data_IF_089927948080
#
_entry.id   IF_089927948080
#
_cell.length_a   1.000
_cell.length_b   1.000
_cell.length_c   1.000
_cell.angle_alpha   90.00
_cell.angle_beta   90.00
_cell.angle_gamma   90.00
#
_symmetry.space_group_name_H-M   'P 1'
#
loop_
_entity.id
_entity.type
_entity.pdbx_description
1 polymer ?
#
# COMPACT_ATOMS: atom_id res chain seq x y z
N UNK A 1 19.82 6.60 9.32
CA UNK A 1 20.28 7.67 10.67
C UNK A 1 18.38 7.67 10.96
N UNK A 2 18.27 7.20 12.75
CA UNK A 2 17.33 7.21 13.59
C UNK A 2 17.37 9.14 13.75
N UNK A 3 16.35 10.05 13.40
CA UNK A 3 16.59 11.73 13.65
C UNK A 3 15.54 11.63 14.52
N UNK A 4 15.78 11.95 16.06
CA UNK A 4 15.30 12.03 17.01
C UNK A 4 14.19 13.42 17.01
N UNK A 5 14.86 14.44 16.20
CA UNK A 5 14.20 15.73 16.63
C UNK A 5 13.02 15.54 15.32
N UNK A 6 13.13 15.08 13.95
CA UNK A 6 12.21 15.30 13.47
C UNK A 6 11.21 13.87 13.66
N UNK A 7 11.16 12.81 14.68
CA UNK A 7 10.19 11.89 15.29
C UNK A 7 9.64 12.79 16.68
N UNK A 8 9.94 13.90 17.14
CA UNK A 8 9.24 14.59 17.96
C UNK A 8 8.56 15.51 17.41
N UNK A 9 9.17 16.47 16.47
CA UNK A 9 8.74 17.37 15.64
C UNK A 9 7.33 16.59 15.08
N UNK A 10 7.57 15.59 14.37
CA UNK A 10 6.39 14.90 13.83
C UNK A 10 5.04 14.17 14.86
N UNK A 11 5.59 14.09 16.00
CA UNK A 11 4.26 13.76 17.22
C UNK A 11 3.44 15.08 17.00
N UNK A 12 4.80 16.49 17.60
CA UNK A 12 4.06 17.18 17.87
C UNK A 12 3.08 18.57 16.75
N UNK A 13 3.36 17.96 15.07
CA UNK A 13 2.55 18.60 13.90
C UNK A 13 1.38 17.39 13.86
N UNK A 14 1.42 16.38 14.38
CA UNK A 14 0.57 15.38 14.47
C UNK A 14 -0.77 15.88 15.12
N UNK A 15 -0.23 16.13 16.73
CA UNK A 15 -1.34 16.90 17.53
C UNK A 15 -1.99 18.32 16.78
N UNK A 16 -1.09 18.84 16.89
CA UNK A 16 -1.45 20.26 16.08
C UNK A 16 -2.27 20.48 15.00
N UNK A 17 -2.13 19.98 14.28
CA UNK A 17 -3.01 19.68 12.90
C UNK A 17 -4.71 18.93 13.43
N UNK A 18 -4.01 17.84 14.10
CA UNK A 18 -5.57 17.32 14.65
C UNK A 18 -6.78 18.63 15.46
N UNK A 19 -5.72 19.30 16.25
CA UNK A 19 -6.44 20.30 16.92
C UNK A 19 -7.18 20.99 15.82
N UNK A 20 -6.02 21.78 14.71
CA UNK A 20 -6.75 22.76 13.63
C UNK A 20 -7.67 22.00 12.94
N UNK A 21 -7.47 20.76 12.56
CA UNK A 21 -8.54 20.63 11.62
C UNK A 21 -10.33 20.32 12.76
N UNK A 22 -9.98 20.12 13.86
CA UNK A 22 -11.69 20.23 14.95
C UNK A 22 -11.60 21.64 15.28
N UNK A 23 -11.07 22.85 15.38
CA UNK A 23 -11.58 24.15 15.55
C UNK A 23 -11.74 24.87 14.16
N UNK A 24 -11.51 24.01 12.94
CA UNK A 24 -12.35 24.32 11.76
C UNK A 24 -13.58 23.80 10.76
N UNK A 25 -14.20 23.17 11.88
CA UNK A 25 -14.87 22.10 11.51
C UNK A 25 -16.37 23.01 10.59
N UNK A 26 -16.60 22.36 10.11
CA UNK A 26 -17.78 23.08 9.54
C UNK A 26 -18.97 22.36 9.00
N UNK A 27 -20.43 22.56 8.13
CA UNK A 27 -21.36 21.70 7.52
C UNK A 27 -20.84 20.93 6.16
N UNK A 28 -20.77 19.65 6.25
CA UNK A 28 -20.34 19.19 4.69
C UNK A 28 -21.11 18.16 4.76
N UNK A 29 -20.99 18.08 2.92
CA UNK A 29 -21.53 17.27 2.52
C UNK A 29 -20.47 15.88 1.57
N UNK A 30 -20.35 14.49 2.31
CA UNK A 30 -19.70 13.81 1.85
C UNK A 30 -20.07 13.17 1.09
N UNK A 31 -19.29 13.01 -0.84
CA UNK A 31 -19.67 12.60 -1.71
C UNK A 31 -18.44 11.29 -1.90
N UNK A 32 -19.26 10.14 -2.21
CA UNK A 32 -18.13 8.56 -2.56
C UNK A 32 -18.01 8.42 -4.29
N UNK A 33 -17.66 7.75 -4.60
CA UNK A 33 -17.10 7.56 -6.14
C UNK A 33 -16.00 6.43 -6.61
N UNK A 34 -15.96 5.83 -7.42
CA UNK A 34 -14.92 4.71 -7.50
C UNK A 34 -15.32 4.74 -8.76
N UNK A 35 -13.80 4.23 -9.90
CA UNK A 35 -13.62 4.04 -10.89
C UNK A 35 -12.38 3.16 -11.23
N UNK A 36 -12.93 2.50 -12.44
CA UNK A 36 -11.99 1.69 -12.92
C UNK A 36 -10.44 2.38 -13.54
N UNK A 37 -9.14 2.32 -12.66
CA UNK A 37 -7.78 2.40 -13.64
C UNK A 37 -7.18 1.49 -13.69
N UNK A 38 -6.78 1.66 -15.40
CA UNK A 38 -6.07 0.44 -15.78
C UNK A 38 -5.15 0.84 -16.69
N UNK A 39 -3.47 0.07 -16.33
CA UNK A 39 -2.76 0.37 -17.33
C UNK A 39 -1.91 1.45 -16.86
N UNK A 40 -1.71 1.42 -15.30
CA UNK A 40 -0.75 2.11 -14.36
C UNK A 40 -0.13 1.69 -13.33
N UNK A 41 -1.16 0.77 -12.93
CA UNK A 41 -0.55 -0.50 -11.74
C UNK A 41 -0.86 -2.22 -12.05
N UNK A 42 0.55 -2.55 -12.25
CA UNK A 42 0.77 -4.23 -12.19
C UNK A 42 1.65 -5.25 -11.45
N UNK A 43 0.71 -6.22 -11.64
CA UNK A 43 1.76 -7.51 -10.62
C UNK A 43 3.22 -7.36 -11.14
N UNK A 44 4.23 -7.27 -10.09
CA UNK A 44 5.38 -6.85 -10.32
C UNK A 44 5.92 -8.56 -10.12
N UNK A 45 5.58 -9.64 -9.35
CA UNK A 45 5.70 -10.86 -9.39
C UNK A 45 5.37 -11.50 -10.79
N UNK A 46 6.56 -12.25 -11.22
CA UNK A 46 6.33 -13.36 -12.19
C UNK A 46 6.09 -14.57 -11.80
N UNK A 47 5.23 -15.58 -12.26
CA UNK A 47 5.64 -17.23 -12.22
C UNK A 47 7.05 -17.31 -13.23
N UNK A 48 7.71 -18.21 -12.19
CA UNK A 48 8.76 -18.77 -13.37
C UNK A 48 8.81 -20.37 -13.88
N UNK A 49 8.90 -20.78 -14.83
CA UNK A 49 8.81 -22.18 -15.85
C UNK A 49 9.69 -23.16 -14.60
N UNK A 50 10.11 -23.03 -13.34
CA UNK A 50 10.95 -23.63 -12.41
C UNK A 50 9.44 -24.01 -11.18
N UNK A 51 8.27 -22.98 -11.61
CA UNK A 51 7.39 -22.55 -10.06
C UNK A 51 7.49 -22.02 -9.28
N UNK A 52 9.11 -21.61 -9.07
CA UNK A 52 9.05 -20.18 -8.55
C UNK A 52 8.61 -19.11 -8.45
N UNK A 53 8.31 -17.67 -7.87
CA UNK A 53 8.11 -16.25 -8.09
C UNK A 53 9.53 -15.40 -7.93
N UNK A 54 9.12 -14.54 -8.95
CA UNK A 54 10.00 -13.36 -8.37
C UNK A 54 10.01 -12.07 -9.17
N UNK A 55 10.44 -10.91 -8.02
CA UNK A 55 10.25 -9.79 -8.81
C UNK A 55 10.67 -9.63 -10.55
N UNK A 56 10.26 -8.85 -11.15
CA UNK A 56 10.32 -8.98 -12.59
C UNK A 56 10.27 -10.15 -13.51
N UNK A 57 10.24 -9.97 -14.55
CA UNK A 57 10.52 -11.34 -15.87
C UNK A 57 11.51 -12.08 -16.09
N UNK A 58 12.41 -11.56 -15.45
CA UNK A 58 14.07 -11.82 -15.89
C UNK A 58 14.74 -11.84 -14.81
N UNK A 59 15.62 -12.75 -14.47
CA UNK A 59 16.44 -13.25 -13.37
C UNK A 59 17.55 -12.28 -13.11
N UNK A 60 18.06 -11.82 -14.67
CA UNK A 60 19.52 -11.65 -14.68
C UNK A 60 19.05 -10.10 -15.08
N UNK A 61 17.83 -9.40 -14.78
CA UNK A 61 17.50 -8.27 -15.63
C UNK A 61 16.07 -7.89 -14.85
N UNK A 62 16.18 -8.27 -13.33
CA UNK A 62 14.73 -8.12 -13.18
C UNK A 62 13.79 -6.86 -13.64
N UNK A 63 15.05 -5.43 -13.74
CA UNK A 63 13.92 -4.03 -14.27
C UNK A 63 13.80 -3.45 -15.59
N UNK A 64 14.60 -4.46 -16.14
CA UNK A 64 14.38 -4.42 -17.42
C UNK A 64 12.82 -4.73 -18.32
N UNK A 65 12.93 -3.69 -19.07
CA UNK A 65 11.62 -3.07 -19.98
C UNK A 65 12.10 -3.57 -21.31
N UNK A 66 11.12 -4.42 -22.14
CA UNK A 66 11.43 -4.71 -23.46
C UNK A 66 11.92 -6.30 -23.30
N UNK A 67 11.51 -7.03 -22.51
CA UNK A 67 11.94 -8.43 -22.51
C UNK A 67 11.24 -8.91 -23.36
N UNK A 68 11.81 -9.59 -24.21
CA UNK A 68 10.71 -10.74 -24.71
C UNK A 68 10.31 -11.90 -24.22
N UNK A 69 8.89 -12.02 -24.28
CA UNK A 69 8.22 -13.09 -23.73
C UNK A 69 8.32 -14.66 -24.05
N UNK A 70 9.16 -14.67 -24.99
CA UNK A 70 9.68 -15.94 -25.97
C UNK A 70 10.97 -16.19 -25.32
N UNK A 71 11.86 -15.29 -24.52
CA UNK A 71 12.59 -15.61 -24.46
C UNK A 71 13.05 -15.75 -23.14
N UNK A 72 12.38 -15.75 -22.31
CA UNK A 72 12.24 -15.60 -20.77
C UNK A 72 11.40 -16.86 -20.11
N UNK A 73 12.02 -17.62 -18.92
CA UNK A 73 11.86 -18.38 -18.27
C UNK A 73 10.21 -18.24 -17.48
N UNK A 74 10.02 -16.67 -17.87
CA UNK A 74 8.76 -16.51 -17.38
C UNK A 74 7.61 -16.96 -18.28
N UNK A 75 6.21 -17.25 -17.20
CA UNK A 75 4.80 -17.75 -17.07
C UNK A 75 3.83 -16.77 -17.25
N UNK A 76 4.43 -15.39 -16.92
CA UNK A 76 3.67 -14.45 -16.65
C UNK A 76 3.28 -13.93 -15.16
N UNK A 77 2.68 -12.13 -15.13
CA UNK A 77 2.17 -12.18 -13.75
C UNK A 77 1.73 -13.40 -12.74
N UNK A 78 2.64 -13.35 -11.54
CA UNK A 78 1.99 -14.62 -10.90
C UNK A 78 0.58 -13.81 -9.93
N UNK A 79 -0.13 -12.51 -10.07
CA UNK A 79 -1.34 -12.57 -9.26
C UNK A 79 -1.87 -11.30 -10.20
N UNK A 80 -3.27 -10.74 -9.52
CA UNK A 80 -3.91 -9.87 -9.79
C UNK A 80 -3.28 -8.20 -9.74
N UNK A 81 -4.15 -7.62 -10.05
CA UNK A 81 -4.15 -5.90 -10.16
C UNK A 81 -5.38 -5.51 -9.24
N UNK A 82 -5.95 -4.54 -8.72
CA UNK A 82 -6.67 -3.81 -8.16
C UNK A 82 -6.85 -2.70 -8.70
N UNK A 83 -7.91 -2.67 -9.68
CA UNK A 83 -7.88 -1.55 -11.03
C UNK A 83 -8.71 -0.32 -10.09
N UNK A 84 -9.60 -0.29 -8.60
CA UNK A 84 -9.88 0.34 -8.60
C UNK A 84 -9.65 1.80 -7.63
N UNK A 85 -10.16 2.79 -8.31
CA UNK A 85 -9.55 4.01 -7.99
C UNK A 85 -10.65 4.77 -7.36
N UNK A 86 -10.54 4.85 -5.89
CA UNK A 86 -11.82 5.49 -4.99
C UNK A 86 -11.37 7.06 -4.67
N UNK A 87 -12.14 7.35 -4.75
CA UNK A 87 -12.53 9.19 -4.16
C UNK A 87 -13.60 9.62 -2.61
N UNK A 88 -13.16 9.93 -1.59
CA UNK A 88 -14.05 10.28 -0.90
C UNK A 88 -14.14 12.00 -0.48
N UNK A 89 -14.64 12.55 -1.25
CA UNK A 89 -14.87 14.16 -1.41
C UNK A 89 -15.79 14.48 -0.10
N UNK A 90 -15.34 15.71 0.38
CA UNK A 90 -15.34 16.30 1.74
C UNK A 90 -16.24 17.67 0.81
N UNK A 91 -16.96 17.98 0.75
CA UNK A 91 -17.93 19.02 -0.01
C UNK A 91 -18.61 19.96 1.18
N UNK A 92 -18.34 21.46 0.80
CA UNK A 92 -19.17 22.29 1.63
C UNK A 92 -20.61 22.38 1.01
N UNK A 93 -21.77 22.53 2.03
CA UNK A 93 -22.53 22.09 1.97
C UNK A 93 -23.48 23.31 1.29
N UNK A 94 -23.37 24.51 1.13
CA UNK A 94 -23.40 25.66 0.99
C UNK A 94 -23.36 26.03 -0.73
N UNK A 95 -21.85 25.53 -1.20
CA UNK A 95 -21.69 25.94 -2.59
C UNK A 95 -21.26 24.63 -3.11
N UNK A 96 -21.19 23.68 -2.52
CA UNK A 96 -21.19 22.42 -2.99
C UNK A 96 -19.08 22.31 -3.76
N UNK A 97 -18.50 22.69 -3.27
CA UNK A 97 -16.91 23.43 -3.62
C UNK A 97 -16.47 21.97 -2.69
N UNK A 98 -15.32 21.15 -3.36
CA UNK A 98 -14.60 20.44 -2.49
C UNK A 98 -13.87 21.12 -1.93
N UNK A 99 -13.22 20.74 -0.65
CA UNK A 99 -12.18 21.21 0.29
C UNK A 99 -11.18 20.34 0.94
N UNK A 100 -11.75 19.29 1.10
CA UNK A 100 -10.69 17.70 1.32
C UNK A 100 -11.37 16.43 0.48
N UNK A 101 -10.26 15.68 0.10
CA UNK A 101 -10.25 14.62 -1.05
C UNK A 101 -9.60 13.47 0.11
N UNK A 102 -9.89 12.34 0.20
CA UNK A 102 -8.98 10.98 0.27
C UNK A 102 -9.25 10.67 -0.74
N UNK A 103 -8.23 10.17 -1.77
CA UNK A 103 -7.98 9.21 -2.68
C UNK A 103 -7.23 8.03 -2.46
N UNK A 104 -7.85 6.97 -3.00
CA UNK A 104 -7.30 5.49 -2.53
C UNK A 104 -7.10 4.84 -3.99
N UNK A 105 -5.69 4.39 -3.90
CA UNK A 105 -5.22 3.37 -5.56
C UNK A 105 -4.61 2.37 -4.94
N UNK A 106 -4.38 1.00 -5.34
CA UNK A 106 -3.60 0.31 -5.42
C UNK A 106 -2.03 0.49 -5.73
N UNK A 107 -1.18 1.23 -5.85
CA UNK A 107 0.18 1.29 -6.66
C UNK A 107 1.03 1.97 -5.21
N UNK A 108 2.47 0.98 -5.55
CA UNK A 108 3.42 1.45 -4.84
C UNK A 108 4.24 3.38 -5.04
N UNK A 109 4.45 3.47 -4.09
CA UNK A 109 4.93 4.98 -4.15
C UNK A 109 6.63 5.07 -4.69
N UNK A 110 6.74 4.41 -5.75
CA UNK A 110 8.81 4.59 -5.60
C UNK A 110 9.18 4.62 -7.22
N UNK A 111 8.00 5.77 -7.68
CA UNK A 111 8.77 5.71 -9.48
C UNK A 111 9.54 6.66 -9.44
N UNK A 112 10.11 7.28 -8.61
CA UNK A 112 11.20 8.42 -8.38
C UNK A 112 12.04 7.85 -7.22
N UNK A 113 12.97 7.24 -7.74
CA UNK A 113 14.60 7.12 -6.69
C UNK A 113 15.51 8.02 -6.48
N UNK A 114 16.63 7.64 -5.55
CA UNK A 114 17.63 8.86 -5.16
C UNK A 114 18.03 9.30 -4.07
N UNK A 115 18.75 10.57 -3.66
CA UNK A 115 18.95 10.82 -2.16
C UNK A 115 18.22 11.91 -2.23
N UNK A 116 17.14 12.79 -2.97
CA UNK A 116 16.53 13.60 -2.63
C UNK A 116 14.89 12.63 -2.46
N UNK A 117 14.51 13.87 -0.95
CA UNK A 117 13.04 13.61 -0.57
C UNK A 117 12.22 14.08 -2.02
N UNK A 118 11.09 13.42 -2.14
CA UNK A 118 9.99 13.41 -2.83
C UNK A 118 8.94 13.00 -2.63
N UNK A 119 8.04 13.83 -2.79
CA UNK A 119 6.32 13.05 -2.95
C UNK A 119 5.80 12.67 -3.81
N UNK A 120 6.69 12.04 -4.76
CA UNK A 120 6.26 11.47 -5.98
C UNK A 120 5.25 11.90 -6.72
N UNK A 121 4.32 10.67 -7.48
CA UNK A 121 3.14 10.83 -8.14
C UNK A 121 2.19 11.62 -7.26
N UNK A 122 1.96 10.91 -6.22
CA UNK A 122 0.36 11.61 -5.12
C UNK A 122 0.94 13.14 -5.31
N UNK A 123 2.09 13.51 -4.84
CA UNK A 123 2.33 14.87 -4.69
C UNK A 123 2.49 15.77 -6.15
N UNK A 124 2.61 15.13 -7.28
CA UNK A 124 1.85 15.60 -8.18
C UNK A 124 0.43 16.21 -8.53
N UNK A 125 -0.30 14.40 -8.26
CA UNK A 125 -1.67 14.50 -8.31
C UNK A 125 -2.66 15.63 -7.67
N UNK A 126 -1.45 16.29 -6.17
CA UNK A 126 -2.04 17.28 -5.25
C UNK A 126 -2.24 18.23 -5.55
N UNK A 127 -0.94 18.24 -6.79
CA UNK A 127 -0.82 20.09 -7.37
C UNK A 127 -1.72 19.77 -8.21
N UNK A 128 -2.08 18.89 -9.13
CA UNK A 128 -3.16 19.48 -10.46
C UNK A 128 -4.41 19.83 -9.95
N UNK A 129 -5.22 19.20 -8.64
CA UNK A 129 -6.30 19.03 -8.26
C UNK A 129 -5.96 20.33 -7.25
N UNK A 130 -4.95 21.01 -6.08
CA UNK A 130 -5.41 22.59 -6.19
C UNK A 130 -5.44 23.47 -7.27
N UNK A 131 -4.53 23.23 -8.70
CA UNK A 131 -4.62 24.31 -9.70
C UNK A 131 -6.17 24.49 -9.98
N UNK A 132 -7.12 23.32 -9.92
CA UNK A 132 -8.39 23.23 -10.11
C UNK A 132 -9.09 23.83 -9.64
N UNK A 133 -9.63 23.35 -8.04
CA UNK A 133 -10.18 23.52 -7.17
C UNK A 133 -10.05 24.74 -5.99
N UNK A 134 -8.55 25.05 -6.20
CA UNK A 134 -8.22 26.13 -5.27
C UNK A 134 -6.91 25.68 -4.61
N UNK A 135 -6.17 26.67 -3.66
CA UNK A 135 -4.98 26.22 -2.75
C UNK A 135 -5.47 25.97 -2.05
N UNK A 136 -6.85 26.03 -1.42
CA UNK A 136 -6.89 25.84 0.03
C UNK A 136 -7.69 24.11 -0.09
N UNK A 137 -7.57 23.51 -0.98
CA UNK A 137 -8.08 21.73 -1.11
C UNK A 137 -6.84 21.28 -0.70
N UNK A 138 -7.49 20.46 0.47
CA UNK A 138 -6.22 19.04 1.20
C UNK A 138 -6.84 17.55 0.95
N UNK A 139 -5.78 17.49 0.00
CA UNK A 139 -5.76 16.16 -0.90
C UNK A 139 -4.97 14.89 -0.07
N UNK A 140 -5.49 13.69 0.70
CA UNK A 140 -4.85 12.70 1.28
C UNK A 140 -4.85 11.55 0.20
N UNK A 141 -3.64 11.24 -0.09
CA UNK A 141 -3.36 10.18 -0.56
C UNK A 141 -3.41 8.76 -0.17
N UNK A 142 -3.92 7.92 -0.12
CA UNK A 142 -3.93 6.45 0.74
C UNK A 142 -3.31 5.20 -0.45
N UNK A 143 -2.08 4.45 0.16
CA UNK A 143 -1.53 3.82 -1.12
C UNK A 143 -2.83 2.53 -0.25
N UNK A 144 -3.54 1.82 -1.30
CA UNK A 144 -3.97 0.58 -1.57
C UNK A 144 -3.05 -0.76 -1.19
N UNK A 145 -3.73 -1.50 -1.29
CA UNK A 145 -3.27 -3.15 -1.27
C UNK A 145 -2.03 -3.05 -2.56
N UNK A 146 -1.04 -2.92 -2.27
CA UNK A 146 0.06 -2.54 -3.53
C UNK A 146 1.52 -3.38 -3.45
N UNK A 147 1.41 -4.09 -2.49
CA UNK A 147 2.90 -5.16 -2.00
C UNK A 147 2.98 -5.68 -2.82
N UNK A 148 2.91 -6.01 -3.83
CA UNK A 148 3.21 -7.30 -5.00
C UNK A 148 2.91 -5.82 -6.57
N UNK A 149 2.28 -5.00 -5.95
CA UNK A 149 2.12 -3.99 -7.15
C UNK A 149 3.13 -2.42 -7.48
N UNK A 150 3.51 -2.73 -8.73
CA UNK A 150 4.11 -1.07 -8.98
C UNK A 150 3.44 -0.77 -10.04
N UNK A 151 4.47 -0.29 -10.62
CA UNK A 151 4.08 1.07 -12.52
C UNK A 151 4.57 0.72 -13.20
N UNK A 152 5.45 -0.65 -13.56
CA UNK A 152 5.98 -0.89 -14.07
C UNK A 152 5.47 -2.41 -15.00
N UNK A 153 5.54 -1.86 -16.24
CA UNK A 153 4.64 -2.81 -17.34
C UNK A 153 6.08 -3.59 -18.05
N UNK A 154 5.88 -4.46 -17.42
CA UNK A 154 7.39 -5.45 -17.77
C UNK A 154 7.36 -5.95 -19.33
N UNK A 155 5.86 -6.26 -19.86
CA UNK A 155 6.04 -7.05 -20.80
C UNK A 155 5.02 -5.71 -22.22
N UNK A 156 5.37 -4.82 -21.67
CA UNK A 156 4.97 -3.48 -22.79
C UNK A 156 5.93 -2.79 -23.52
N UNK A 157 6.33 -2.78 -24.17
CA UNK A 157 7.05 -1.99 -24.94
C UNK A 157 6.76 -0.40 -24.54
N UNK A 158 7.56 0.14 -23.95
CA UNK A 158 7.47 1.67 -24.32
C UNK A 158 8.66 2.75 -24.45
N UNK A 159 8.51 3.51 -25.41
CA UNK A 159 10.04 4.17 -25.56
C UNK A 159 10.17 5.26 -24.89
N UNK A 160 9.80 5.43 -23.77
CA UNK A 160 9.83 6.58 -23.00
C UNK A 160 10.01 5.67 -21.18
N UNK A 161 11.20 6.34 -20.59
CA UNK A 161 10.94 6.00 -19.26
C UNK A 161 10.43 5.34 -18.78
N UNK A 162 10.42 4.50 -17.68
CA UNK A 162 9.55 3.85 -16.39
C UNK A 162 9.74 4.25 -15.58
N UNK A 163 11.27 4.87 -15.34
CA UNK A 163 11.52 5.24 -13.34
C UNK A 163 12.05 6.96 -13.46
N UNK A 164 11.54 7.26 -12.97
CA UNK A 164 12.15 9.00 -12.54
C UNK A 164 10.98 9.63 -12.69
N UNK A 165 11.51 11.13 -12.66
CA UNK A 165 10.25 12.30 -12.59
C UNK A 165 9.47 12.23 -14.01
N UNK A 166 10.20 11.77 -14.66
CA UNK A 166 9.32 11.89 -16.02
C UNK A 166 7.92 11.07 -15.96
N UNK A 167 8.58 9.82 -15.56
CA UNK A 167 7.45 8.82 -15.11
C UNK A 167 6.44 8.78 -13.88
N UNK A 168 7.10 9.71 -13.00
CA UNK A 168 6.06 10.00 -11.81
C UNK A 168 5.11 11.26 -12.01
N UNK A 169 6.01 11.87 -13.13
CA UNK A 169 5.06 13.10 -13.44
C UNK A 169 3.74 12.76 -14.19
N UNK A 170 3.82 11.55 -15.31
CA UNK A 170 2.83 11.17 -16.37
C UNK A 170 1.57 10.31 -15.12
N UNK A 171 1.96 9.95 -14.14
CA UNK A 171 1.60 9.06 -13.41
C UNK A 171 0.69 10.08 -12.58
N UNK A 172 1.19 10.61 -11.93
CA UNK A 172 0.57 11.88 -10.81
C UNK A 172 -0.59 12.65 -12.03
N UNK A 173 -0.16 12.96 -12.98
CA UNK A 173 -1.24 13.56 -13.78
C UNK A 173 -2.29 12.73 -14.38
N UNK A 174 -1.94 11.62 -14.91
CA UNK A 174 -3.16 10.65 -15.20
C UNK A 174 -3.98 10.98 -14.05
N UNK A 175 -3.54 10.21 -12.71
CA UNK A 175 -4.32 10.45 -11.53
C UNK A 175 -5.38 11.23 -11.03
N UNK A 176 -4.29 12.52 -11.58
CA UNK A 176 -5.41 14.16 -11.26
C UNK A 176 -6.33 13.60 -12.26
N UNK A 177 -6.53 13.85 -13.17
CA UNK A 177 -7.56 13.89 -14.07
C UNK A 177 -8.46 12.57 -14.03
N UNK A 178 -8.19 11.60 -12.82
CA UNK A 178 -8.95 10.51 -13.10
C UNK A 178 -9.83 11.03 -11.38
N UNK A 179 -8.75 11.53 -10.35
CA UNK A 179 -9.63 12.09 -9.46
C UNK A 179 -10.75 13.30 -9.72
N UNK A 180 -10.38 14.00 -10.52
CA UNK A 180 -11.44 15.09 -11.16
C UNK A 180 -12.61 14.26 -11.76
N UNK A 181 -12.36 13.31 -12.78
CA UNK A 181 -13.81 12.79 -13.39
C UNK A 181 -14.55 11.60 -12.58
N UNK A 182 -13.90 10.92 -11.41
CA UNK A 182 -14.32 9.92 -10.45
C UNK A 182 -15.23 11.43 -9.32
N UNK A 183 -14.15 12.26 -9.12
CA UNK A 183 -14.97 13.75 -7.93
C UNK A 183 -16.59 14.04 -8.74
N UNK A 184 -16.07 14.40 -9.38
CA UNK A 184 -17.72 14.78 -10.62
C UNK A 184 -18.53 14.50 -10.73
N UNK A 185 -18.66 13.16 -10.68
CA UNK A 185 -19.38 11.73 -10.73
C UNK A 185 -20.19 11.62 -9.57
N UNK A 186 -19.18 11.55 -8.20
CA UNK A 186 -19.29 11.19 -7.00
C UNK A 186 -21.18 11.76 -6.56
N UNK A 187 -21.33 10.95 -5.89
CA UNK A 187 -22.82 10.45 -5.24
C UNK A 187 -22.90 11.17 -3.93
N UNK A 188 -23.41 11.80 -3.26
CA UNK A 188 -23.99 12.20 -1.89
C UNK A 188 -23.94 10.89 -1.31
N UNK A 189 -23.06 10.58 0.19
CA UNK A 189 -23.62 9.00 0.82
C UNK A 189 -24.77 9.67 1.60
N UNK A 190 -25.11 8.48 1.88
CA UNK A 190 -26.92 8.03 2.00
C UNK A 190 -26.67 8.02 3.99
N UNK A 191 -25.62 8.18 4.48
CA UNK A 191 -25.28 7.98 5.58
C UNK A 191 -24.12 9.20 6.49
N UNK A 192 -24.36 9.77 7.16
CA UNK A 192 -23.74 10.73 7.93
C UNK A 192 -22.78 10.31 9.18
N UNK A 193 -22.65 9.17 9.01
CA UNK A 193 -21.76 7.84 10.16
C UNK A 193 -20.31 8.25 10.11
N UNK A 194 -19.73 8.57 11.37
CA UNK A 194 -18.05 8.72 11.41
C UNK A 194 -17.55 7.32 12.33
N UNK A 195 -17.11 6.72 12.45
CA UNK A 195 -17.03 5.93 13.21
C UNK A 195 -15.66 5.03 12.76
N UNK A 196 -14.74 3.96 13.97
CA UNK A 196 -13.95 3.19 13.92
C UNK A 196 -13.75 2.28 14.76
N UNK A 197 -13.88 1.47 14.30
CA UNK A 197 -12.98 0.01 15.15
C UNK A 197 -11.55 -0.37 15.12
N UNK A 198 -10.74 -0.47 15.91
CA UNK A 198 -9.47 -0.74 16.63
C UNK A 198 -9.82 -2.26 16.92
N UNK A 199 -8.86 -2.87 15.86
CA UNK A 199 -8.92 -4.70 16.72
C UNK A 199 -7.17 -4.74 16.74
N UNK A 200 -6.61 -5.71 18.17
CA UNK A 200 -5.14 -6.03 18.21
C UNK A 200 -5.19 -7.20 18.12
N UNK A 201 -3.91 -7.55 17.18
CA UNK A 201 -3.81 -8.65 17.00
C UNK A 201 -2.40 -8.72 17.58
N UNK A 202 -2.85 -10.33 18.43
CA UNK A 202 -1.13 -10.97 18.86
C UNK A 202 -0.51 -11.54 17.87
N UNK A 203 0.43 -10.92 17.26
CA UNK A 203 1.15 -11.74 16.26
C UNK A 203 1.67 -12.46 16.39
N UNK A 204 1.75 -13.86 16.12
CA UNK A 204 3.46 -14.86 16.30
C UNK A 204 4.57 -14.02 15.87
N UNK A 205 5.65 -14.23 16.47
CA UNK A 205 7.07 -13.48 15.78
C UNK A 205 7.55 -15.00 14.49
N UNK A 206 8.28 -14.43 13.73
CA UNK A 206 9.20 -15.86 13.22
C UNK A 206 9.70 -16.69 13.53
N UNK A 207 9.38 -17.87 14.36
CA UNK A 207 10.42 -18.62 14.77
C UNK A 207 11.43 -19.01 14.45
N UNK A 208 12.75 -18.81 14.49
CA UNK A 208 14.10 -18.93 14.33
C UNK A 208 14.70 -20.42 13.47
N UNK A 209 13.75 -21.15 13.71
CA UNK A 209 13.89 -22.41 13.08
C UNK A 209 12.76 -22.66 11.59
N UNK A 210 12.07 -21.51 11.65
CA UNK A 210 11.38 -21.36 10.16
C UNK A 210 12.11 -21.49 8.89
N UNK A 211 11.50 -23.09 8.25
CA UNK A 211 12.35 -22.77 6.44
C UNK A 211 12.81 -21.73 5.84
N UNK A 212 11.94 -20.99 5.92
CA UNK A 212 12.39 -19.44 5.20
C UNK A 212 13.04 -18.91 5.94
N UNK A 213 13.37 -18.74 7.07
CA UNK A 213 14.28 -17.83 7.95
C UNK A 213 15.66 -18.59 8.08
N UNK A 214 15.51 -19.73 7.90
CA UNK A 214 16.98 -20.51 7.98
C UNK A 214 17.03 -20.45 6.71
N UNK A 215 16.69 -20.82 5.39
CA UNK A 215 17.24 -20.57 3.93
C UNK A 215 17.49 -19.44 3.79
N UNK A 216 17.59 -18.26 3.75
CA UNK A 216 17.61 -16.75 4.07
C UNK A 216 19.03 -16.67 4.70
N UNK A 217 19.09 -17.15 6.22
CA UNK A 217 20.31 -17.19 6.96
C UNK A 217 21.09 -17.62 6.11
N UNK A 218 21.36 -18.80 5.82
CA UNK A 218 22.04 -19.94 5.18
C UNK A 218 22.53 -19.21 3.72
N UNK A 219 21.84 -18.69 2.79
CA UNK A 219 21.91 -17.45 1.62
C UNK A 219 22.70 -16.85 2.33
N UNK A 220 22.64 -15.87 3.02
CA UNK A 220 23.30 -14.99 3.73
C UNK A 220 24.56 -15.20 4.01
N UNK A 221 24.77 -16.11 5.12
CA UNK A 221 26.08 -16.70 5.12
C UNK A 221 27.19 -17.18 4.57
N UNK A 222 26.51 -17.50 3.54
CA UNK A 222 27.23 -17.95 2.14
C UNK A 222 28.18 -17.10 1.59
N UNK A 223 27.97 -15.88 1.92
CA UNK A 223 28.48 -14.46 0.86
C UNK A 223 29.36 -13.73 2.18
N UNK A 224 30.93 -13.43 1.55
CA UNK A 224 31.57 -13.03 2.61
C UNK A 224 30.81 -11.52 2.51
N UNK A 225 31.75 -10.63 4.02
CA UNK A 225 30.70 -9.64 4.61
C UNK A 225 30.83 -8.30 3.37
N UNK A 226 31.92 -8.20 2.39
CA UNK A 226 31.68 -7.19 1.82
C UNK A 226 30.77 -7.11 0.58
N UNK A 227 30.14 -8.54 0.22
CA UNK A 227 29.15 -9.02 -0.56
C UNK A 227 27.53 -8.54 0.09
N UNK A 228 27.87 -8.61 1.21
CA UNK A 228 26.08 -8.07 1.85
C UNK A 228 25.65 -6.87 1.12
N UNK A 229 24.47 -7.20 0.99
CA UNK A 229 23.46 -6.14 0.82
C UNK A 229 23.36 -5.25 2.63
N UNK A 230 22.97 -4.17 2.02
CA UNK A 230 22.23 -3.64 3.33
C UNK A 230 21.60 -3.85 4.15
N UNK A 231 20.35 -4.69 3.37
CA UNK A 231 19.05 -5.43 4.46
C UNK A 231 19.64 -6.62 4.53
N UNK A 232 20.49 -7.05 4.29
CA UNK A 232 21.34 -8.64 4.68
C UNK A 232 21.96 -8.64 5.66
N UNK A 233 22.36 -6.95 5.94
CA UNK A 233 22.82 -6.66 7.30
C UNK A 233 22.37 -6.56 7.96
N UNK A 234 20.82 -5.72 7.77
CA UNK A 234 19.86 -5.28 8.63
C UNK A 234 19.65 -6.83 9.23
N UNK A 235 18.95 -7.46 8.75
CA UNK A 235 18.55 -9.23 8.80
C UNK A 235 19.35 -9.70 10.09
N UNK A 236 20.77 -9.95 9.60
CA UNK A 236 21.55 -10.44 10.61
C UNK A 236 21.16 -9.82 11.96
N UNK A 237 21.71 -8.74 12.26
CA UNK A 237 21.18 -7.43 13.32
C UNK A 237 20.00 -8.30 14.02
N UNK A 238 18.97 -8.12 13.40
CA UNK A 238 17.29 -8.36 13.55
C UNK A 238 17.70 -9.52 14.28
N UNK A 239 18.24 -11.04 13.14
CA UNK A 239 17.99 -12.18 14.04
C UNK A 239 18.90 -12.80 14.90
N UNK A 240 20.32 -11.68 15.13
CA UNK A 240 20.75 -11.84 16.15
C UNK A 240 20.00 -11.18 17.82
N UNK A 241 19.56 -10.29 17.55
CA UNK A 241 19.00 -9.52 19.00
C UNK A 241 17.54 -10.18 19.23
N UNK A 242 16.94 -10.93 18.11
CA UNK A 242 15.27 -11.28 18.09
C UNK A 242 15.19 -12.16 18.95
N UNK A 243 14.04 -12.37 19.72
CA UNK A 243 13.44 -13.54 20.30
C UNK A 243 12.17 -13.73 19.54
N UNK A 244 12.28 -14.95 19.42
CA UNK A 244 11.54 -15.67 18.52
C UNK A 244 10.13 -16.50 19.43
N UNK A 245 10.33 -16.21 21.19
CA UNK A 245 9.08 -16.08 22.06
C UNK A 245 8.15 -15.39 22.08
N UNK A 246 7.25 -15.58 22.55
CA UNK A 246 5.78 -14.65 21.85
C UNK A 246 5.26 -13.95 20.69
N UNK A 247 4.24 -13.25 20.91
CA UNK A 247 4.00 -12.01 20.29
C UNK A 247 3.89 -10.33 20.01
N UNK A 248 3.77 -10.29 18.98
CA UNK A 248 3.71 -8.66 18.91
C UNK A 248 2.53 -8.03 18.77
N UNK A 249 2.16 -7.10 19.20
CA UNK A 249 0.64 -6.37 19.04
C UNK A 249 0.60 -5.54 17.75
N UNK A 250 0.08 -5.90 16.99
CA UNK A 250 -0.65 -5.42 15.60
C UNK A 250 -1.47 -4.51 15.47
N UNK A 251 -2.03 -3.32 15.01
CA UNK A 251 -3.08 -3.15 15.14
C UNK A 251 -4.04 -2.82 13.67
N UNK A 252 -5.32 -3.23 13.31
CA UNK A 252 -5.91 -3.04 12.47
C UNK A 252 -7.09 -2.11 12.60
N UNK A 253 -7.28 -1.29 11.87
CA UNK A 253 -8.32 0.08 12.22
C UNK A 253 -9.34 -0.12 10.77
N UNK A 254 -10.90 0.27 11.56
CA UNK A 254 -11.49 -0.35 10.03
C UNK A 254 -12.56 0.99 10.15
N UNK A 255 -12.36 2.56 9.60
CA UNK A 255 -13.04 3.74 10.02
C UNK A 255 -13.97 3.77 8.15
N UNK A 256 -15.48 3.75 9.22
CA UNK A 256 -16.70 4.05 8.58
C UNK A 256 -16.55 5.83 8.44
N UNK A 257 -17.06 6.14 6.99
CA UNK A 257 -17.10 7.48 6.41
C UNK A 257 -18.52 7.28 5.45
N UNK A 258 -19.64 7.39 6.12
CA UNK A 258 -21.00 7.41 5.65
C UNK A 258 -20.91 6.41 5.16
N UNK A 259 -20.98 6.21 3.39
CA UNK A 259 -21.12 4.66 3.04
C UNK A 259 -19.90 4.07 2.38
N UNK A 260 -18.71 4.45 2.45
CA UNK A 260 -17.22 4.16 2.76
C UNK A 260 -16.90 3.52 4.09
N UNK A 261 -15.88 2.46 3.69
CA UNK A 261 -15.14 2.34 4.71
C UNK A 261 -14.06 1.70 4.67
N UNK A 262 -12.54 2.53 5.39
CA UNK A 262 -10.94 2.50 5.02
C UNK A 262 -10.70 1.20 5.81
N UNK A 263 -10.11 0.15 4.92
CA UNK A 263 -9.37 -0.96 5.88
C UNK A 263 -7.87 -1.04 6.05
N UNK A 264 -7.56 -0.66 7.49
CA UNK A 264 -6.11 -0.75 7.55
C UNK A 264 -5.32 -1.84 7.58
N UNK A 265 -4.11 -2.02 6.76
CA UNK A 265 -3.02 -2.77 6.98
C UNK A 265 -1.67 -2.78 7.53
N UNK A 266 -0.97 -2.67 8.67
CA UNK A 266 0.15 -2.58 9.45
C UNK A 266 1.24 -2.81 8.31
N UNK A 267 1.50 -2.72 7.41
CA UNK A 267 2.48 -3.06 6.70
C UNK A 267 2.34 -3.24 4.94
N UNK A 268 3.05 -3.77 4.04
CA UNK A 268 2.85 -3.59 2.82
C UNK A 268 1.88 -5.08 2.60
N UNK A 269 0.61 -4.77 2.37
CA UNK A 269 -0.57 -5.98 1.94
C UNK A 269 -0.46 -6.11 1.11
N UNK A 270 -0.29 -7.68 0.30
CA UNK A 270 -0.72 -7.95 -1.41
C UNK A 270 -1.97 -7.84 -1.84
N UNK A 271 -1.85 -7.44 -3.06
CA UNK A 271 -3.37 -6.79 -3.37
C UNK A 271 -4.79 -8.37 -3.63
N UNK A 272 -3.86 -9.64 -3.21
CA UNK A 272 -4.43 -10.38 -2.93
C UNK A 272 -5.73 -10.29 -1.84
N UNK A 273 -5.12 -9.95 -0.56
CA UNK A 273 -5.84 -9.70 0.33
C UNK A 273 -6.87 -8.25 0.58
N UNK A 274 -6.13 -7.38 0.00
CA UNK A 274 -7.14 -6.35 -0.25
C UNK A 274 -8.26 -6.70 -1.28
N UNK A 275 -8.11 -6.89 -2.37
CA UNK A 275 -9.75 -8.05 -2.95
C UNK A 275 -10.31 -8.53 -2.36
N UNK A 276 -9.64 -9.92 -1.52
CA UNK A 276 -10.49 -10.34 -0.65
C UNK A 276 -11.55 -9.84 0.51
N UNK A 277 -10.77 -8.59 1.35
CA UNK A 277 -11.54 -8.10 2.10
C UNK A 277 -12.51 -6.99 1.57
N UNK A 278 -11.99 -6.61 0.00
CA UNK A 278 -13.11 -6.36 -0.55
C UNK A 278 -14.27 -6.98 -1.12
N UNK A 279 -14.38 -7.98 -1.35
CA UNK A 279 -15.40 -8.94 -1.89
C UNK A 279 -16.25 -9.52 -0.92
N UNK A 280 -15.41 -9.44 0.59
CA UNK A 280 -16.79 -9.63 1.74
C UNK A 280 -16.82 -8.76 2.15
N UNK A 281 -16.61 -7.24 1.89
CA UNK A 281 -16.93 -6.50 2.53
C UNK A 281 -18.98 -6.06 2.37
N UNK A 282 -19.81 -5.48 2.94
CA UNK A 282 -21.28 -5.63 3.07
C UNK A 282 -21.21 -4.13 2.72
N UNK A 283 -20.23 -3.02 2.44
CA UNK A 283 -20.58 -1.98 2.29
C UNK A 283 -19.50 -1.75 0.52
N UNK A 284 -20.74 -0.41 -0.04
CA UNK A 284 -20.53 -0.40 -1.29
C UNK A 284 -19.18 0.06 -2.00
N UNK A 285 -18.47 1.13 -0.52
CA UNK A 285 -17.29 1.24 -1.15
C UNK A 285 -16.72 1.18 0.23
N UNK A 286 -15.12 0.19 -0.48
CA UNK A 286 -14.74 -0.35 0.53
C UNK A 286 -13.07 -0.11 -0.16
N UNK A 287 -12.09 0.70 0.47
CA UNK A 287 -10.88 1.19 0.32
C UNK A 287 -9.90 0.65 1.22
N UNK A 288 -8.77 0.41 0.73
CA UNK A 288 -7.51 -0.25 1.97
C UNK A 288 -6.69 0.93 2.17
N UNK A 289 -5.94 0.80 3.05
CA UNK A 289 -5.21 1.71 3.74
C UNK A 289 -3.96 0.95 4.10
N UNK A 290 -2.96 0.62 3.39
CA UNK A 290 -1.72 -0.14 3.49
C UNK A 290 -0.50 0.64 4.54
N UNK A 291 0.07 0.20 4.99
CA UNK A 291 1.12 1.10 5.29
C UNK A 291 0.54 1.93 7.00
N UNK A 292 -0.78 1.45 7.24
CA UNK A 292 -0.74 1.82 8.28
C UNK A 292 -0.62 1.84 9.74
N UNK A 293 -0.51 2.80 10.71
CA UNK A 293 -0.20 2.27 11.95
C UNK A 293 1.02 1.61 12.44
N UNK A 294 1.64 0.79 11.52
CA UNK A 294 2.79 -0.12 12.17
C UNK A 294 3.32 -0.26 10.37
N UNK A 295 4.44 -0.96 10.67
CA UNK A 295 5.23 -1.41 9.43
C UNK A 295 5.76 -2.54 10.03
N UNK A 296 5.31 -3.25 9.09
CA UNK A 296 6.26 -5.15 9.52
C UNK A 296 6.62 -5.81 8.25
N UNK A 297 6.94 -4.87 7.22
CA UNK A 297 7.05 -4.63 5.74
C UNK A 297 6.14 -5.63 5.41
N UNK A 298 6.90 -7.20 4.19
CA UNK A 298 5.69 -7.54 3.35
C UNK A 298 4.53 -8.16 3.80
N UNK A 299 3.54 -8.36 3.62
CA UNK A 299 2.40 -9.13 4.12
C UNK A 299 2.16 -10.12 2.87
N UNK A 300 2.52 -11.12 2.35
CA UNK A 300 2.17 -11.65 1.36
C UNK A 300 1.57 -13.10 1.55
N UNK A 301 1.37 -13.41 0.44
CA UNK A 301 0.08 -14.91 0.71
C UNK A 301 0.75 -15.69 1.01
N UNK A 302 -0.24 -16.94 1.74
CA UNK A 302 0.56 -18.27 1.60
C UNK A 302 1.32 -18.74 0.77
N UNK A 303 1.13 -18.84 -0.67
CA UNK A 303 1.51 -19.46 -1.96
C UNK A 303 2.85 -18.50 -2.09
N UNK A 304 2.44 -17.12 -1.84
CA UNK A 304 4.06 -16.33 -2.16
C UNK A 304 4.60 -16.68 -1.80
N UNK A 305 4.68 -17.04 -0.37
CA UNK A 305 5.83 -17.30 0.54
C UNK A 305 6.09 -18.53 0.30
N UNK A 306 5.53 -19.61 -0.50
CA UNK A 306 6.00 -20.65 -0.58
C UNK A 306 6.69 -21.08 -1.77
N UNK A 307 6.53 -19.51 -2.94
CA UNK A 307 7.31 -19.28 -4.30
C UNK A 307 8.31 -19.03 -4.32
N UNK A 308 8.62 -17.89 -3.14
CA UNK A 308 9.68 -17.38 -2.96
C UNK A 308 9.86 -15.78 -3.36
N UNK A 309 10.75 -15.40 -3.71
CA UNK A 309 10.89 -13.91 -4.33
C UNK A 309 11.33 -12.70 -3.12
N UNK A 310 11.40 -11.71 -3.77
CA UNK A 310 12.11 -10.45 -2.65
C UNK A 310 10.55 -10.33 -1.62
N UNK A 311 9.58 -10.11 -2.00
CA UNK A 311 8.82 -9.33 -1.17
C UNK A 311 8.34 -10.98 -0.04
N UNK A 312 8.31 -12.20 -0.57
CA UNK A 312 7.79 -13.30 0.38
C UNK A 312 9.32 -13.69 1.16
N UNK A 313 9.99 -12.99 1.23
CA UNK A 313 11.55 -13.08 2.39
C UNK A 313 11.84 -12.19 3.20
N UNK A 314 11.42 -12.69 4.70
CA UNK A 314 10.99 -11.58 5.89
C UNK A 314 12.52 -11.03 6.01
N UNK A 315 13.24 -10.62 4.79
CA UNK A 315 14.14 -9.98 4.91
C UNK A 315 14.45 -8.26 5.74
N UNK A 316 13.16 -7.80 5.60
CA UNK A 316 13.24 -6.60 6.50
C UNK A 316 12.59 -6.62 7.46
N UNK A 317 11.54 -7.55 8.13
CA UNK A 317 11.29 -8.02 8.96
C UNK A 317 10.82 -8.98 9.38
N UNK A 318 11.08 -9.20 11.09
CA UNK A 318 11.10 -10.37 11.56
C UNK A 318 9.71 -10.50 12.72
N UNK A 319 8.68 -9.48 12.11
CA UNK A 319 7.86 -8.84 13.23
C UNK A 319 6.23 -9.29 12.51
N UNK A 320 6.44 -10.47 11.46
CA UNK A 320 4.92 -11.18 11.07
C UNK A 320 5.53 -12.44 10.80
N UNK A 321 4.34 -13.43 10.57
CA UNK A 321 4.04 -14.82 10.13
C UNK A 321 3.51 -14.86 8.60
N UNK A 322 3.66 -15.91 8.56
CA UNK A 322 2.92 -16.81 6.99
C UNK A 322 1.46 -16.00 7.31
N UNK A 323 0.86 -16.19 8.45
CA UNK A 323 -0.87 -16.20 8.75
C UNK A 323 -1.19 -14.68 8.74
N UNK A 324 -0.41 -14.43 8.87
CA UNK A 324 -0.79 -12.09 9.57
C UNK A 324 -1.50 -11.52 7.75
N UNK A 325 -1.32 -12.11 7.07
CA UNK A 325 -2.34 -11.44 5.97
C UNK A 325 -3.84 -11.71 5.87
N UNK A 326 -3.86 -13.33 6.82
CA UNK A 326 -5.21 -14.07 6.83
C UNK A 326 -5.59 -13.24 8.13
N UNK A 327 -4.41 -12.86 8.87
CA UNK A 327 -5.41 -11.93 10.48
C UNK A 327 -5.81 -11.09 10.22
N UNK A 328 -4.79 -10.00 9.23
CA UNK A 328 -5.25 -8.75 8.91
C UNK A 328 -6.88 -8.67 8.38
N UNK A 329 -6.77 -10.07 7.39
CA UNK A 329 -8.12 -9.94 6.55
C UNK A 329 -9.54 -10.19 7.32
N UNK A 330 -8.41 -11.38 8.68
CA UNK A 330 -10.43 -11.62 9.64
C UNK A 330 -10.61 -10.54 10.32
N UNK A 331 -9.45 -9.57 10.64
CA UNK A 331 -9.90 -8.42 11.72
C UNK A 331 -11.01 -7.75 11.10
N UNK A 332 -10.10 -7.09 9.59
CA UNK A 332 -11.30 -5.98 8.95
C UNK A 332 -12.72 -6.21 8.78
N UNK A 333 -12.65 -7.95 8.27
CA UNK A 333 -13.99 -8.59 8.02
C UNK A 333 -14.62 -8.92 9.24
N UNK A 334 -14.65 -8.81 10.66
CA UNK A 334 -15.22 -9.10 11.62
C UNK A 334 -15.86 -7.19 11.97
N UNK A 335 -14.96 -6.28 11.88
CA UNK A 335 -14.90 -5.24 12.03
C UNK A 335 -15.79 -4.40 10.99
N UNK A 336 -16.01 -5.29 9.70
CA UNK A 336 -17.09 -4.42 8.90
C UNK A 336 -18.81 -4.96 9.10
N UNK A 337 -18.33 -6.27 9.77
CA UNK A 337 -19.46 -6.84 10.05
C UNK A 337 -20.07 -6.02 11.29
N UNK A 338 -19.69 -5.79 11.72
CA UNK A 338 -20.05 -4.90 13.47
C UNK A 338 -20.28 -3.66 13.02
N UNK A 339 -19.69 -3.04 11.77
CA UNK A 339 -19.65 -1.54 11.52
C UNK A 339 -21.37 -1.80 10.60
N UNK A 340 -21.65 -2.35 9.83
CA UNK A 340 -22.70 -3.10 9.13
C UNK A 340 -24.14 -3.15 9.96
N UNK A 341 -24.04 -3.88 11.09
CA UNK A 341 -25.00 -3.77 11.92
C UNK A 341 -25.72 -3.18 12.75
N UNK A 342 -25.09 -1.45 13.07
CA UNK A 342 -25.19 -0.15 13.39
C UNK A 342 -26.09 0.61 12.36
#
# INVERSE_FOLDING_TARGET
>A
PYDEKYMADLEAVAAQVTLAARRSQAPAIVCIGSQREEGLAFNRRFRMKDGSEQFGPDKQHPTALDIDENDTDCCGPAGPTDPEFGVIAVKRELTGEPFALIVDYALHVDVTSGDKITSDYPGIMREQLKRVYGEGLVTLFIQGASGNINHCAYLQHSPFPNFGEWKSRQIGLALAGKAMNVLEKALPSQSSTVEMLRTVLAVPRYPKDDMVVQKLLAAIKAKKPEELAFFETVFIKLYNEYSDEGTDEREVLTLRIGDAVLCSAPGELFVEWGLEIKKWSPFKYTFIAALCNDYVGYIPTVEAIQRGGYEATPIISLKGTSALGQMVADANFRNLQKLKAE
#
